data_IF_638815882516
#
_entry.id   IF_638815882516
#
_cell.length_a   1.000
_cell.length_b   1.000
_cell.length_c   1.000
_cell.angle_alpha   90.00
_cell.angle_beta   90.00
_cell.angle_gamma   90.00
#
_symmetry.space_group_name_H-M   'P 1'
#
loop_
_entity.id
_entity.type
_entity.pdbx_description
1 polymer ?
#
# COMPACT_ATOMS: atom_id res chain seq x y z
N UNK A 1 -41.53 49.53 44.27
CA UNK A 1 -40.72 48.75 43.06
C UNK A 1 -39.41 48.46 43.23
N UNK A 2 -39.04 47.19 43.67
CA UNK A 2 -38.34 46.66 44.46
C UNK A 2 -37.85 45.45 43.37
N UNK A 3 -36.64 45.93 42.78
CA UNK A 3 -35.55 45.12 41.91
C UNK A 3 -35.36 44.10 42.79
N UNK A 4 -35.81 42.55 42.07
CA UNK A 4 -35.16 41.48 43.37
C UNK A 4 -34.38 40.99 42.46
N UNK A 5 -33.21 41.12 42.74
CA UNK A 5 -31.80 40.68 41.74
C UNK A 5 -32.42 38.59 41.81
N UNK A 6 -31.82 38.93 40.24
CA UNK A 6 -32.07 37.40 39.95
C UNK A 6 -30.73 36.17 40.98
N UNK A 7 -30.85 34.74 41.36
CA UNK A 7 -30.14 34.44 41.81
C UNK A 7 -29.01 33.78 41.49
N UNK A 8 -27.78 34.16 41.61
CA UNK A 8 -26.68 34.16 40.95
C UNK A 8 -26.25 31.75 41.30
N UNK A 9 -26.58 31.62 39.56
CA UNK A 9 -26.49 30.38 39.67
C UNK A 9 -25.30 29.70 40.00
N UNK A 10 -25.20 28.60 40.86
CA UNK A 10 -24.41 27.37 41.36
C UNK A 10 -23.11 27.05 40.13
N UNK A 11 -22.16 26.87 40.57
CA UNK A 11 -21.18 25.96 39.54
C UNK A 11 -21.73 24.63 39.10
N UNK A 12 -22.70 24.11 39.71
CA UNK A 12 -23.43 22.88 39.28
C UNK A 12 -24.43 22.94 38.59
N UNK A 13 -25.03 24.43 38.12
CA UNK A 13 -25.91 24.65 37.49
C UNK A 13 -25.50 25.30 35.56
N UNK A 14 -24.02 25.24 35.86
CA UNK A 14 -23.45 25.55 34.34
C UNK A 14 -23.80 24.26 33.46
N UNK A 15 -24.17 24.47 32.41
CA UNK A 15 -24.58 23.75 31.37
C UNK A 15 -23.80 22.54 30.64
N UNK A 16 -23.46 21.12 30.71
CA UNK A 16 -22.13 20.41 30.18
C UNK A 16 -22.37 21.05 29.00
N UNK A 17 -21.32 22.16 28.45
CA UNK A 17 -20.76 22.16 27.49
C UNK A 17 -21.58 20.45 26.35
N UNK A 18 -21.80 20.37 25.26
CA UNK A 18 -22.24 19.47 24.51
C UNK A 18 -20.32 18.85 24.10
N UNK A 19 -19.71 17.75 24.14
CA UNK A 19 -18.22 17.78 23.42
C UNK A 19 -18.44 17.69 22.31
N UNK A 20 -17.16 19.10 21.64
CA UNK A 20 -17.38 19.84 19.96
C UNK A 20 -17.46 18.86 19.44
N UNK A 21 -18.74 18.50 18.72
CA UNK A 21 -18.22 17.40 17.40
C UNK A 21 -17.06 16.49 17.27
N UNK A 22 -17.11 15.32 16.58
CA UNK A 22 -16.12 14.59 16.27
C UNK A 22 -15.21 15.24 15.27
N UNK A 23 -15.47 16.13 14.33
CA UNK A 23 -14.79 17.18 13.26
C UNK A 23 -14.03 18.01 13.98
N UNK A 24 -14.44 18.69 14.56
CA UNK A 24 -14.10 20.37 15.18
C UNK A 24 -12.96 19.71 16.46
N UNK A 25 -12.82 18.25 16.62
CA UNK A 25 -12.15 17.94 18.07
C UNK A 25 -10.42 17.05 17.15
N UNK A 26 -10.95 16.92 15.89
CA UNK A 26 -9.94 15.54 15.47
C UNK A 26 -9.41 16.07 13.62
N UNK A 27 -10.21 17.03 14.03
CA UNK A 27 -9.89 17.96 11.87
C UNK A 27 -8.16 17.49 11.30
N UNK A 28 -7.38 18.09 12.42
CA UNK A 28 -6.20 17.66 11.90
C UNK A 28 -5.62 16.18 11.86
N UNK A 29 -6.28 15.24 12.29
CA UNK A 29 -6.36 13.72 12.31
C UNK A 29 -6.63 13.60 10.76
N UNK A 30 -8.16 14.00 10.75
CA UNK A 30 -8.61 14.01 9.32
C UNK A 30 -8.43 14.56 7.91
N UNK A 31 -7.50 15.72 8.11
CA UNK A 31 -6.94 16.06 6.92
C UNK A 31 -6.07 15.54 6.96
N UNK A 32 -4.68 15.19 7.73
CA UNK A 32 -3.94 14.02 7.59
C UNK A 32 -4.36 12.79 6.64
N UNK A 33 -5.54 11.90 7.52
CA UNK A 33 -6.12 11.20 6.62
C UNK A 33 -6.38 11.08 4.77
N UNK A 34 -7.59 12.54 4.64
CA UNK A 34 -7.62 12.61 3.25
C UNK A 34 -6.49 12.81 2.85
N UNK A 35 -5.39 13.43 2.93
CA UNK A 35 -4.16 13.84 2.58
C UNK A 35 -3.66 12.50 2.30
N UNK A 36 -3.35 11.65 2.74
CA UNK A 36 -2.40 10.26 2.36
C UNK A 36 -3.67 9.72 1.60
N UNK A 37 -5.05 9.69 1.61
CA UNK A 37 -5.80 8.88 -0.02
C UNK A 37 -5.41 9.21 -0.44
N UNK A 38 -5.46 10.46 -0.66
CA UNK A 38 -5.39 11.64 -2.08
C UNK A 38 -3.94 11.34 -2.83
N UNK A 39 -2.72 11.16 -1.99
CA UNK A 39 -1.30 10.59 -2.56
C UNK A 39 -1.41 9.28 -2.61
N UNK A 40 -2.13 8.16 -1.74
CA UNK A 40 -2.19 7.01 -2.35
C UNK A 40 -2.63 6.81 -3.54
N UNK A 41 -4.10 7.73 -3.97
CA UNK A 41 -4.81 7.50 -5.02
C UNK A 41 -4.07 7.72 -6.24
N UNK A 42 -3.09 8.87 -6.21
CA UNK A 42 -2.24 9.40 -7.00
C UNK A 42 -0.87 9.04 -7.14
N UNK A 43 -0.42 7.81 -6.55
CA UNK A 43 0.80 7.36 -6.58
C UNK A 43 0.02 5.75 -7.44
N UNK A 44 -1.11 5.55 -7.05
CA UNK A 44 -1.91 4.19 -7.77
C UNK A 44 -1.86 4.04 -9.48
N UNK A 45 -2.51 5.32 -9.73
CA UNK A 45 -2.76 5.53 -10.75
C UNK A 45 -1.30 5.95 -11.73
N UNK A 46 -0.75 6.69 -11.23
CA UNK A 46 0.70 7.66 -12.15
C UNK A 46 2.03 6.87 -11.54
N UNK A 47 2.14 5.92 -11.45
CA UNK A 47 3.42 4.95 -11.00
C UNK A 47 3.02 3.87 -11.99
N UNK A 48 3.66 3.79 -13.29
CA UNK A 48 3.66 2.20 -14.40
C UNK A 48 4.15 1.13 -13.33
N UNK A 49 3.05 -0.10 -13.80
CA UNK A 49 2.90 -1.56 -13.77
C UNK A 49 4.61 -1.72 -13.33
N UNK A 50 5.01 -2.19 -12.47
CA UNK A 50 6.30 -2.87 -11.97
C UNK A 50 8.11 -1.87 -11.78
N UNK A 51 7.47 -0.26 -12.09
CA UNK A 51 8.61 0.56 -11.99
C UNK A 51 8.66 0.91 -10.20
N UNK A 52 7.51 0.65 -9.25
CA UNK A 52 7.79 0.15 -7.98
C UNK A 52 8.86 -0.91 -7.61
N UNK A 53 9.61 -0.57 -6.41
CA UNK A 53 10.75 -1.43 -5.65
C UNK A 53 10.11 -2.73 -5.36
N UNK A 54 10.44 -3.63 -5.68
CA UNK A 54 9.57 -5.26 -5.61
C UNK A 54 8.34 -5.73 -6.05
N UNK A 55 7.60 -4.34 -6.23
CA UNK A 55 5.96 -4.37 -6.57
C UNK A 55 5.67 -6.09 -7.33
N UNK A 56 6.66 -6.20 -8.77
CA UNK A 56 5.86 -7.05 -9.30
C UNK A 56 6.06 -8.92 -8.51
N UNK A 57 7.36 -8.84 -7.44
CA UNK A 57 7.72 -9.44 -6.51
C UNK A 57 6.66 -9.65 -5.53
N UNK A 58 5.86 -9.21 -4.87
CA UNK A 58 5.04 -9.31 -4.24
C UNK A 58 3.63 -9.61 -4.38
N UNK A 59 3.25 -8.79 -6.01
CA UNK A 59 1.77 -9.23 -6.98
C UNK A 59 2.03 -10.79 -7.06
N UNK A 60 3.27 -11.33 -7.71
CA UNK A 60 3.51 -12.33 -8.20
C UNK A 60 3.00 -13.33 -6.65
N UNK A 61 3.62 -13.57 -5.48
CA UNK A 61 3.50 -14.41 -4.70
C UNK A 61 1.63 -14.24 -4.12
N UNK A 62 1.44 -12.75 -4.13
CA UNK A 62 -0.21 -12.75 -4.10
C UNK A 62 -0.99 -13.39 -4.80
N UNK A 63 -0.50 -13.56 -6.30
CA UNK A 63 -1.56 -14.28 -7.57
C UNK A 63 -1.28 -15.57 -7.66
N UNK A 64 0.16 -16.20 -6.41
CA UNK A 64 0.52 -17.41 -6.98
C UNK A 64 -0.95 -18.15 -5.49
N UNK A 65 -0.64 -17.51 -4.61
CA UNK A 65 -1.61 -17.83 -3.58
C UNK A 65 -3.20 -18.01 -4.05
N UNK A 66 -3.59 -17.22 -4.95
CA UNK A 66 -5.12 -16.84 -5.55
C UNK A 66 -4.95 -18.45 -6.25
N UNK A 67 -3.86 -18.19 -7.23
CA UNK A 67 -4.35 -19.35 -8.32
C UNK A 67 -3.66 -21.28 -7.75
N UNK A 68 -3.01 -20.88 -6.80
CA UNK A 68 -2.66 -21.97 -6.60
C UNK A 68 -2.85 -22.96 -4.99
N UNK A 69 -4.04 -22.04 -4.38
CA UNK A 69 -4.37 -21.79 -2.64
C UNK A 69 -3.60 -22.76 -1.74
N UNK A 70 -2.09 -22.87 -1.92
CA UNK A 70 -0.93 -22.99 -1.53
C UNK A 70 0.22 -21.94 -1.02
N UNK A 71 0.82 -22.50 -0.10
CA UNK A 71 2.20 -21.69 0.36
C UNK A 71 2.96 -21.93 -0.74
N UNK A 72 3.61 -21.07 -1.48
CA UNK A 72 5.02 -21.72 -2.39
C UNK A 72 5.66 -22.55 -1.48
N UNK A 73 6.85 -22.47 -2.28
CA UNK A 73 8.17 -23.07 -1.66
C UNK A 73 9.18 -21.66 -1.53
N UNK A 74 9.67 -21.59 -0.50
CA UNK A 74 10.40 -20.68 0.06
C UNK A 74 11.43 -20.46 -0.12
N UNK A 75 12.19 -21.27 -1.56
CA UNK A 75 13.51 -22.12 -2.56
C UNK A 75 13.20 -21.75 -3.40
N UNK A 76 11.73 -22.14 -4.04
CA UNK A 76 11.65 -21.70 -5.27
C UNK A 76 11.47 -20.50 -6.11
N UNK A 77 13.13 -20.98 -6.96
CA UNK A 77 13.39 -19.73 -8.01
C UNK A 77 12.30 -19.22 -9.03
N UNK A 78 11.93 -17.71 -8.93
CA UNK A 78 11.20 -17.20 -9.96
C UNK A 78 12.32 -16.62 -10.88
N UNK A 79 12.09 -17.02 -12.01
CA UNK A 79 13.11 -16.37 -12.90
C UNK A 79 12.78 -14.83 -13.46
N UNK A 80 13.49 -13.92 -13.07
CA UNK A 80 13.76 -12.46 -13.41
C UNK A 80 14.10 -12.98 -14.76
N UNK A 81 14.02 -11.59 -15.79
CA UNK A 81 14.51 -11.23 -16.69
C UNK A 81 15.53 -10.34 -16.33
N UNK A 82 16.79 -10.16 -16.83
CA UNK A 82 17.92 -9.88 -16.00
C UNK A 82 17.75 -8.15 -15.38
N UNK A 83 17.78 -7.96 -13.92
CA UNK A 83 18.21 -6.68 -13.76
C UNK A 83 19.77 -6.53 -13.22
N UNK A 84 20.91 -5.81 -13.04
CA UNK A 84 22.06 -6.14 -13.31
C UNK A 84 22.11 -5.32 -11.61
N UNK A 85 21.32 -4.70 -11.03
CA UNK A 85 21.33 -4.04 -9.72
C UNK A 85 21.00 -5.13 -8.51
N UNK A 86 20.79 -6.66 -9.02
CA UNK A 86 20.34 -8.10 -8.45
C UNK A 86 21.51 -8.62 -8.01
N UNK A 87 22.21 -7.76 -6.77
CA UNK A 87 23.81 -8.83 -6.80
C UNK A 87 23.65 -10.25 -6.74
N UNK A 88 24.93 -10.33 -7.37
CA UNK A 88 25.76 -11.75 -7.54
C UNK A 88 25.55 -12.19 -8.71
N UNK A 89 26.17 -12.08 -9.63
CA UNK A 89 26.66 -13.35 -10.80
C UNK A 89 27.00 -14.46 -9.70
N UNK A 90 26.40 -15.95 -9.76
CA UNK A 90 26.69 -16.66 -9.59
C UNK A 90 27.36 -17.54 -10.05
N UNK A 91 29.15 -17.66 -9.99
CA UNK A 91 29.91 -18.05 -11.41
C UNK A 91 29.48 -19.75 -11.14
N UNK A 92 29.03 -20.17 -12.64
CA UNK A 92 28.77 -21.16 -12.99
C UNK A 92 27.10 -21.68 -12.75
N UNK A 93 26.32 -20.72 -12.81
CA UNK A 93 24.84 -20.69 -12.76
C UNK A 93 24.56 -19.70 -14.37
N UNK A 94 24.26 -20.55 -15.29
CA UNK A 94 23.03 -19.53 -16.09
C UNK A 94 21.81 -19.13 -15.53
N UNK A 95 21.82 -18.75 -14.67
CA UNK A 95 20.40 -18.04 -14.50
C UNK A 95 20.38 -16.77 -12.91
N UNK A 96 19.91 -16.17 -13.31
CA UNK A 96 20.20 -14.85 -11.85
C UNK A 96 18.89 -14.94 -10.96
N UNK A 97 19.91 -14.93 -9.90
CA UNK A 97 19.37 -15.49 -8.23
C UNK A 97 18.00 -14.52 -8.32
N UNK A 98 16.90 -15.22 -8.15
CA UNK A 98 15.51 -14.29 -8.17
C UNK A 98 15.54 -13.38 -6.48
N UNK A 99 14.84 -12.68 -6.79
CA UNK A 99 13.72 -11.67 -5.53
C UNK A 99 12.99 -12.53 -5.61
N UNK A 100 12.64 -13.28 -4.98
CA UNK A 100 11.62 -13.78 -4.24
C UNK A 100 10.83 -13.48 -2.97
N UNK A 101 9.87 -12.84 -2.85
CA UNK A 101 8.94 -12.74 -1.74
C UNK A 101 8.55 -14.16 -0.85
N UNK A 102 8.62 -15.48 -1.44
CA UNK A 102 8.07 -16.37 -1.03
C UNK A 102 8.84 -16.71 0.23
N UNK A 103 10.15 -16.47 1.00
CA UNK A 103 10.43 -16.36 2.29
C UNK A 103 9.72 -15.02 3.34
N UNK A 104 9.02 -14.46 2.86
CA UNK A 104 8.29 -13.10 4.09
C UNK A 104 7.03 -14.04 4.48
N UNK A 105 6.45 -13.81 5.60
CA UNK A 105 5.29 -14.19 5.77
C UNK A 105 4.38 -13.74 5.20
N UNK A 106 3.44 -14.53 5.16
CA UNK A 106 1.80 -15.45 4.22
C UNK A 106 0.97 -14.03 4.26
N UNK A 107 0.63 -13.76 5.41
CA UNK A 107 -0.27 -12.52 5.84
C UNK A 107 -1.11 -11.53 4.98
N UNK A 108 0.05 -10.66 4.63
CA UNK A 108 0.01 -9.53 3.62
C UNK A 108 -0.60 -10.35 2.11
N UNK A 109 -0.11 -11.11 1.67
CA UNK A 109 -0.46 -11.96 0.43
C UNK A 109 -1.84 -12.90 0.19
N UNK A 110 -1.97 -13.35 1.65
CA UNK A 110 -3.39 -14.35 1.94
C UNK A 110 -4.08 -13.13 1.82
N UNK A 111 -4.25 -11.78 1.90
CA UNK A 111 -5.10 -10.65 1.87
C UNK A 111 -4.82 -10.19 0.64
N UNK A 112 -3.84 -10.00 -0.26
CA UNK A 112 -3.83 -9.88 -1.52
C UNK A 112 -4.65 -10.72 -2.39
N UNK A 113 -4.25 -12.41 -2.00
CA UNK A 113 -5.19 -13.23 -2.88
C UNK A 113 -6.47 -13.22 -2.79
N UNK A 114 -7.36 -12.93 -1.47
CA UNK A 114 -8.62 -12.54 -1.84
C UNK A 114 -9.22 -11.61 -2.50
N UNK A 115 -8.28 -10.48 -2.84
CA UNK A 115 -8.41 -9.58 -3.76
C UNK A 115 -8.11 -10.16 -5.02
N UNK A 116 -7.35 -10.78 -5.53
CA UNK A 116 -7.05 -10.96 -6.45
C UNK A 116 -7.81 -12.47 -7.37
N UNK A 117 -8.35 -13.23 -6.12
CA UNK A 117 -9.12 -14.52 -6.69
C UNK A 117 -10.31 -14.56 -7.45
N UNK A 118 -10.70 -13.80 -7.81
CA UNK A 118 -11.61 -13.17 -9.14
C UNK A 118 -10.86 -12.86 -10.71
N UNK A 119 -9.51 -12.64 -10.39
CA UNK A 119 -8.71 -12.52 -11.39
C UNK A 119 -7.58 -13.49 -11.66
N UNK A 120 -7.88 -14.28 -11.26
CA UNK A 120 -6.29 -15.09 -11.18
C UNK A 120 -6.06 -14.90 -12.38
N UNK A 121 -6.70 -16.00 -13.28
CA UNK A 121 -6.60 -16.27 -14.81
C UNK A 121 -6.35 -16.02 -15.23
N UNK A 122 -6.95 -14.50 -15.30
CA UNK A 122 -6.90 -13.18 -16.02
C UNK A 122 -5.48 -12.13 -15.29
N UNK A 123 -4.99 -12.71 -15.17
CA UNK A 123 -3.78 -11.78 -14.62
C UNK A 123 -2.25 -12.18 -14.50
N UNK A 124 -1.67 -11.84 -15.28
CA UNK A 124 0.30 -12.39 -15.56
C UNK A 124 1.31 -11.39 -14.63
N UNK A 125 2.27 -12.40 -14.01
CA UNK A 125 3.18 -11.46 -13.54
C UNK A 125 3.96 -11.42 -14.88
N UNK A 126 3.48 -11.48 -16.02
CA UNK A 126 4.72 -11.14 -16.87
C UNK A 126 5.15 -9.35 -17.20
N UNK A 127 6.36 -8.98 -17.25
CA UNK A 127 6.61 -7.93 -17.80
C UNK A 127 7.88 -8.03 -18.99
N UNK A 128 7.77 -6.71 -19.20
CA UNK A 128 9.00 -6.71 -20.51
C UNK A 128 10.02 -5.92 -19.67
N UNK A 129 11.29 -6.35 -19.52
CA UNK A 129 12.51 -5.58 -19.11
C UNK A 129 12.99 -4.52 -20.00
N UNK A 130 13.17 -3.42 -19.72
CA UNK A 130 13.67 -2.20 -20.25
C UNK A 130 14.95 -2.73 -20.83
N UNK A 131 15.98 -3.21 -22.31
CA UNK A 131 16.88 -3.93 -22.16
C UNK A 131 17.70 -2.53 -21.95
N UNK A 132 17.65 -1.24 -21.84
CA UNK A 132 18.47 -0.03 -21.54
C UNK A 132 18.54 0.76 -20.18
N UNK A 133 17.97 -0.26 -19.43
CA UNK A 133 18.12 -0.10 -18.06
C UNK A 133 19.61 -0.28 -17.55
N UNK A 134 19.82 1.51 -16.75
CA UNK A 134 20.98 1.72 -16.20
C UNK A 134 22.03 0.97 -15.16
N UNK A 135 22.57 0.52 -15.51
CA UNK A 135 23.57 -0.44 -15.03
C UNK A 135 24.65 -0.67 -15.31
N UNK A 136 25.62 -1.22 -14.86
CA UNK A 136 27.43 -0.79 -14.93
C UNK A 136 27.99 -0.92 -16.63
N UNK A 137 26.90 -1.82 -17.24
CA UNK A 137 27.30 -1.80 -18.50
C UNK A 137 26.34 -1.11 -19.56
N UNK A 138 25.36 -0.67 -19.01
CA UNK A 138 24.41 0.13 -20.13
C UNK A 138 23.92 1.67 -19.38
N UNK A 139 24.26 2.62 -20.27
CA UNK A 139 23.71 4.14 -19.62
C UNK A 139 23.25 4.97 -20.07
N UNK A 140 21.22 4.14 -20.36
CA UNK A 140 20.71 5.46 -21.15
C UNK A 140 19.16 5.43 -20.55
N UNK A 141 18.49 4.30 -19.91
CA UNK A 141 17.30 4.07 -19.22
C UNK A 141 16.88 3.99 -17.73
N UNK A 142 16.16 4.68 -16.95
CA UNK A 142 15.79 5.00 -15.66
C UNK A 142 14.41 3.83 -14.90
N UNK A 143 14.08 3.42 -16.17
CA UNK A 143 12.18 2.30 -16.26
C UNK A 143 13.51 1.17 -16.24
N UNK A 144 12.65 0.52 -14.91
CA UNK A 144 12.56 -0.99 -15.07
C UNK A 144 12.29 -1.92 -16.26
N UNK A 145 11.03 -1.61 -16.77
CA UNK A 145 10.19 -2.01 -17.71
C UNK A 145 9.63 -0.94 -18.85
N UNK A 146 9.29 -2.14 -19.91
CA UNK A 146 9.08 -1.26 -21.21
C UNK A 146 7.30 -1.26 -20.38
N UNK A 147 6.98 -0.03 -21.01
CA UNK A 147 5.31 0.05 -21.00
C UNK A 147 4.26 -0.09 -21.91
N UNK A 148 3.77 -0.65 -22.28
CA UNK A 148 2.48 -0.47 -23.22
C UNK A 148 1.66 0.64 -22.91
N UNK A 149 0.54 1.35 -23.96
CA UNK A 149 0.11 2.24 -23.54
C UNK A 149 -1.16 1.85 -22.59
N UNK A 150 -1.30 1.80 -21.42
CA UNK A 150 -2.32 0.87 -20.52
C UNK A 150 -3.82 1.40 -21.64
N UNK A 151 -4.55 0.57 -21.45
CA UNK A 151 -6.17 0.84 -22.14
C UNK A 151 -7.04 1.34 -20.90
N UNK A 152 -7.90 2.24 -20.90
CA UNK A 152 -8.74 2.94 -19.91
C UNK A 152 -9.79 2.42 -20.14
N UNK A 153 -10.67 1.57 -19.49
CA UNK A 153 -10.72 1.06 -18.48
C UNK A 153 -9.36 -0.17 -18.15
N UNK A 154 -8.36 -0.33 -16.91
CA UNK A 154 -7.75 -0.98 -16.88
C UNK A 154 -8.39 -2.65 -16.41
N UNK A 155 -7.73 -3.63 -17.17
CA UNK A 155 -8.45 -5.04 -17.07
C UNK A 155 -7.26 -5.55 -17.47
N UNK A 156 -7.13 -7.03 -16.72
CA UNK A 156 -6.68 -8.44 -16.22
C UNK A 156 -5.38 -7.89 -15.48
N UNK A 157 -4.34 -8.18 -15.53
CA UNK A 157 -2.76 -7.90 -14.64
C UNK A 157 -3.19 -5.94 -14.62
N UNK A 158 -3.29 -5.57 -15.23
CA UNK A 158 -3.41 -3.99 -14.71
C UNK A 158 -4.56 -3.38 -13.72
N UNK A 159 -5.65 -3.88 -13.75
CA UNK A 159 -6.59 -3.75 -12.77
C UNK A 159 -6.27 -4.56 -11.56
N UNK A 160 -5.99 -5.49 -11.64
CA UNK A 160 -4.92 -6.73 -10.46
C UNK A 160 -4.10 -5.64 -9.37
N UNK A 161 -3.40 -5.05 -10.28
CA UNK A 161 -2.72 -4.35 -9.69
C UNK A 161 -2.72 -3.32 -8.98
N UNK A 162 -3.50 -2.18 -9.56
CA UNK A 162 -4.55 -1.21 -8.87
C UNK A 162 -5.19 -1.57 -7.84
N UNK A 163 -5.80 -2.55 -7.80
CA UNK A 163 -7.01 -2.98 -6.68
C UNK A 163 -5.58 -3.91 -5.82
N UNK A 164 -4.74 -4.19 -6.14
CA UNK A 164 -3.99 -4.69 -4.62
C UNK A 164 -3.15 -3.94 -3.94
N UNK A 165 -2.72 -2.44 -5.09
CA UNK A 165 -2.29 -0.98 -4.60
C UNK A 165 -3.53 -0.62 -3.48
N UNK A 166 -4.40 -0.32 -4.01
CA UNK A 166 -5.58 0.30 -3.00
C UNK A 166 -5.53 -0.68 -1.78
N UNK A 167 -5.32 -1.87 -1.70
CA UNK A 167 -5.65 -2.76 -0.99
C UNK A 167 -4.04 -2.24 0.24
N UNK A 168 -2.97 -2.20 -0.15
CA UNK A 168 -2.36 -1.69 0.41
C UNK A 168 -2.41 0.11 0.78
N UNK A 169 -2.91 0.64 0.70
CA UNK A 169 -3.44 1.86 1.04
C UNK A 169 -4.23 1.94 1.61
N UNK A 170 -5.30 1.14 1.86
CA UNK A 170 -6.27 0.92 3.13
C UNK A 170 -5.54 -0.10 4.61
N UNK A 171 -4.69 -0.55 4.16
CA UNK A 171 -3.69 -1.00 5.62
C UNK A 171 -3.04 0.09 6.00
N UNK A 172 -2.21 1.00 5.02
CA UNK A 172 -1.85 2.42 5.35
C UNK A 172 -2.28 3.30 6.45
N UNK A 173 -3.74 3.13 5.83
CA UNK A 173 -4.77 4.51 6.19
C UNK A 173 -4.86 3.67 7.63
N UNK A 174 -5.25 2.76 7.92
CA UNK A 174 -5.39 2.24 9.00
C UNK A 174 -4.67 1.52 10.31
N UNK A 175 -2.93 1.80 9.67
CA UNK A 175 -1.99 1.91 10.57
C UNK A 175 -1.69 3.58 10.42
N UNK A 176 -2.23 4.65 9.75
CA UNK A 176 -2.12 6.04 10.30
C UNK A 176 -3.59 6.33 11.34
N UNK A 177 -4.40 5.76 11.11
CA UNK A 177 -5.86 6.06 12.17
C UNK A 177 -5.78 5.06 13.82
N UNK A 178 -4.73 4.20 13.36
CA UNK A 178 -4.16 3.24 14.78
C UNK A 178 -3.17 4.02 15.44
N UNK A 179 -2.40 4.80 15.26
CA UNK A 179 -1.75 5.09 15.36
C UNK A 179 -1.98 6.96 16.03
N UNK A 180 -2.80 7.66 15.57
CA UNK A 180 -4.00 8.96 15.72
C UNK A 180 -4.40 8.54 16.93
N UNK A 181 -5.39 6.87 17.11
CA UNK A 181 -5.95 6.44 18.52
C UNK A 181 -4.73 6.45 20.02
N UNK A 182 -4.27 5.84 19.48
CA UNK A 182 -2.92 5.70 19.75
C UNK A 182 -2.46 6.60 20.80
N UNK A 183 -1.94 7.79 19.88
CA UNK A 183 -1.61 8.73 20.52
C UNK A 183 -2.79 9.54 21.71
N UNK A 184 -3.75 9.53 21.23
CA UNK A 184 -4.97 10.00 21.90
C UNK A 184 -4.99 9.14 23.23
N UNK A 185 -4.64 7.78 23.28
CA UNK A 185 -4.68 6.91 24.44
C UNK A 185 -3.55 7.62 25.17
N UNK A 186 -2.54 7.59 24.72
CA UNK A 186 -1.22 7.78 25.67
C UNK A 186 -1.18 9.57 26.42
N UNK A 187 -1.34 10.04 25.52
CA UNK A 187 -1.80 11.67 25.81
C UNK A 187 -2.77 12.15 26.44
N UNK A 188 -3.97 11.27 26.81
CA UNK A 188 -4.90 11.63 27.32
C UNK A 188 -4.94 12.61 28.63
N UNK A 189 -4.02 12.17 29.26
CA UNK A 189 -3.93 12.96 30.81
C UNK A 189 -3.36 14.39 31.00
N UNK A 190 -2.90 14.71 29.38
CA UNK A 190 -1.80 16.21 29.46
C UNK A 190 -3.33 17.77 29.22
N UNK A 191 -3.66 17.12 29.09
CA UNK A 191 -5.13 17.99 28.91
C UNK A 191 -6.04 18.94 30.01
#
# INVERSE_FOLDING_TARGET
>A
MVLVDAPELTPADQPVQPPGGLWSRHRGAILVGIVFVLLTLYYNISIPLWESDNEWAHFDYARYLATNRSLPDANSPLFLPFTEDQCRVVEGQTGSQAVSQYRQPPFYYMLGALVLTPLADDSSAAFDTNPYLFTDGKQAGYNVAVHPKQAFPPQGTALAVHLLRAMSGLIGLFGLAATYLTGLLIFRDSR
#
